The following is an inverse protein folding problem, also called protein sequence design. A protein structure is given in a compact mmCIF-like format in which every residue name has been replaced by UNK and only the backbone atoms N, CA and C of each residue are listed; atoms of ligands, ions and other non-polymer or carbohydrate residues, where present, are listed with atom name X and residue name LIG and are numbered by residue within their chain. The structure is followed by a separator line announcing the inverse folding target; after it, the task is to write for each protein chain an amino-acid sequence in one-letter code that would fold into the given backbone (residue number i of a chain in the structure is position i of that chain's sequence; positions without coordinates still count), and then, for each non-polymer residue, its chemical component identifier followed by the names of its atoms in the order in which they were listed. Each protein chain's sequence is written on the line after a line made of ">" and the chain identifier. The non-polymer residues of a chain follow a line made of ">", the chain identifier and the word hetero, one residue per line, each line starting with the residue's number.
data_IF_055340005082
#
_entry.id   IF_055340005082
#
_cell.length_a   1.000
_cell.length_b   1.000
_cell.length_c   1.000
_cell.angle_alpha   90.00
_cell.angle_beta   90.00
_cell.angle_gamma   90.00
#
_symmetry.space_group_name_H-M   'P 1'
#
loop_
_entity.id
_entity.type
_entity.pdbx_description
1 polymer ?
#
# COMPACT_ATOMS: atom_id res chain seq x y z
N UNK A 1 67.58 2.74 -35.81
CA UNK A 1 66.81 2.92 -34.65
C UNK A 1 68.04 1.84 -33.64
N UNK A 2 68.16 2.10 -32.07
CA UNK A 2 69.19 1.53 -31.38
C UNK A 2 68.09 0.91 -30.48
N UNK A 3 68.38 -1.01 -30.31
CA UNK A 3 67.61 -2.17 -30.15
C UNK A 3 67.41 -1.80 -29.33
N UNK A 4 68.46 -1.22 -27.86
CA UNK A 4 67.78 -1.49 -26.48
C UNK A 4 66.86 -0.11 -26.13
N UNK A 5 66.45 0.85 -27.11
CA UNK A 5 65.63 1.97 -27.01
C UNK A 5 64.40 1.28 -27.20
N UNK A 6 63.75 0.41 -28.47
CA UNK A 6 62.79 0.00 -29.08
C UNK A 6 62.43 -1.24 -27.72
N UNK A 7 63.37 -2.21 -26.72
CA UNK A 7 63.05 -2.48 -25.57
C UNK A 7 62.55 -2.18 -24.59
N UNK A 8 62.93 -0.91 -24.39
CA UNK A 8 62.48 -0.17 -23.00
C UNK A 8 61.22 0.65 -23.26
N UNK A 9 61.09 1.28 -25.17
CA UNK A 9 59.54 1.85 -25.32
C UNK A 9 58.52 1.11 -25.01
N UNK A 10 58.93 -0.67 -25.43
CA UNK A 10 58.20 -1.34 -25.24
C UNK A 10 57.53 -1.95 -24.14
N UNK A 11 58.75 -2.24 -23.13
CA UNK A 11 58.21 -2.26 -21.95
C UNK A 11 57.58 -1.18 -20.98
N UNK A 12 57.95 0.04 -21.36
CA UNK A 12 56.99 1.01 -20.79
C UNK A 12 55.98 1.20 -21.46
N UNK A 13 55.73 0.96 -22.85
CA UNK A 13 54.16 1.03 -23.16
C UNK A 13 53.19 -0.32 -22.65
N UNK A 14 54.05 -1.36 -22.29
CA UNK A 14 53.22 -2.97 -21.60
C UNK A 14 52.85 -2.18 -19.92
N UNK A 15 53.79 -1.93 -19.34
CA UNK A 15 53.40 -0.46 -17.86
C UNK A 15 52.49 -0.01 -17.84
N UNK A 16 52.26 0.68 -19.19
CA UNK A 16 51.27 1.81 -19.32
C UNK A 16 49.92 1.31 -19.72
N UNK A 17 49.59 0.28 -20.36
CA UNK A 17 48.66 -0.65 -20.37
C UNK A 17 48.23 -1.30 -19.12
N UNK A 18 49.26 -1.98 -18.41
CA UNK A 18 48.78 -2.70 -17.31
C UNK A 18 48.22 -1.81 -16.32
N UNK A 19 48.71 -0.41 -15.93
CA UNK A 19 48.28 0.57 -15.57
C UNK A 19 47.07 0.70 -15.93
N UNK A 20 46.93 1.34 -17.00
CA UNK A 20 45.06 1.22 -17.62
C UNK A 20 44.04 -0.01 -17.31
N UNK A 21 44.51 -1.38 -17.49
CA UNK A 21 43.80 -2.32 -16.81
C UNK A 21 43.21 -2.21 -15.39
N UNK A 22 44.57 -2.05 -14.26
CA UNK A 22 43.83 -1.97 -13.19
C UNK A 22 42.85 -0.81 -12.70
N UNK A 23 43.09 0.48 -13.33
CA UNK A 23 42.49 1.89 -13.45
C UNK A 23 40.79 0.80 -13.51
N UNK A 24 40.79 0.05 -15.17
CA UNK A 24 39.60 -0.75 -15.22
C UNK A 24 38.79 -1.82 -14.42
N UNK A 25 40.07 -2.53 -13.92
CA UNK A 25 39.22 -3.31 -12.53
C UNK A 25 38.98 -2.93 -10.86
N UNK A 26 39.79 -1.54 -10.79
CA UNK A 26 39.34 -0.73 -9.95
C UNK A 26 37.69 -0.23 -10.12
N UNK A 27 37.04 0.35 -10.88
CA UNK A 27 36.21 0.48 -11.44
C UNK A 27 34.80 -0.33 -11.67
N UNK A 28 35.38 -2.07 -12.08
CA UNK A 28 34.54 -2.54 -12.39
C UNK A 28 34.16 -2.95 -10.76
N UNK A 29 35.43 -3.25 -9.89
CA UNK A 29 34.94 -3.79 -8.45
C UNK A 29 33.74 -2.88 -7.51
N UNK A 30 34.11 -1.21 -7.96
CA UNK A 30 33.48 -0.51 -7.23
C UNK A 30 32.05 -0.64 -7.58
N UNK A 31 31.32 -1.00 -9.17
CA UNK A 31 30.66 -1.11 -9.25
C UNK A 31 29.59 -2.39 -9.13
N UNK A 32 30.92 -3.64 -9.03
CA UNK A 32 30.30 -4.72 -8.37
C UNK A 32 29.92 -4.73 -6.69
N UNK A 33 30.50 -3.67 -5.80
CA UNK A 33 30.36 -3.56 -4.39
C UNK A 33 28.85 -3.09 -4.54
N UNK A 34 29.09 -2.16 -5.42
CA UNK A 34 27.45 -1.07 -5.65
C UNK A 34 25.84 -2.02 -6.06
N UNK A 35 26.27 -3.19 -6.41
CA UNK A 35 25.37 -3.81 -7.40
C UNK A 35 25.36 -5.24 -6.34
N UNK A 36 25.66 -5.52 -5.64
CA UNK A 36 25.78 -6.63 -4.47
C UNK A 36 25.25 -6.01 -3.31
N UNK A 37 25.60 -4.28 -3.10
CA UNK A 37 24.75 -3.78 -1.94
C UNK A 37 23.32 -3.15 -2.30
N UNK A 38 23.23 -2.64 -3.50
CA UNK A 38 21.57 -2.91 -3.82
C UNK A 38 20.82 -4.29 -3.87
N UNK A 39 21.32 -5.39 -4.21
CA UNK A 39 20.87 -6.81 -4.40
C UNK A 39 20.52 -7.06 -3.13
N UNK A 40 21.70 -6.89 -1.63
CA UNK A 40 21.59 -7.00 -0.44
C UNK A 40 20.13 -6.58 0.13
N UNK A 41 20.27 -5.17 -0.14
CA UNK A 41 19.32 -4.21 0.30
C UNK A 41 17.47 -5.02 -0.07
N UNK A 42 17.66 -5.64 -1.52
CA UNK A 42 16.09 -5.54 -2.11
C UNK A 42 15.68 -7.18 -1.34
N UNK A 43 16.81 -8.29 -1.19
CA UNK A 43 16.52 -9.26 -0.49
C UNK A 43 16.28 -8.72 0.65
N UNK A 44 16.87 -7.92 1.77
CA UNK A 44 16.28 -7.83 2.90
C UNK A 44 14.84 -7.33 2.92
N UNK A 45 14.20 -6.32 2.09
CA UNK A 45 13.29 -5.95 1.95
C UNK A 45 12.21 -6.99 1.35
N UNK A 46 11.91 -7.84 0.56
CA UNK A 46 11.85 -8.64 0.15
C UNK A 46 11.36 -9.91 1.63
N UNK A 47 12.25 -10.50 2.02
CA UNK A 47 12.06 -10.67 3.47
C UNK A 47 11.30 -10.33 4.22
N UNK A 48 11.55 -8.91 4.64
CA UNK A 48 10.20 -7.60 5.70
C UNK A 48 9.03 -8.04 5.33
N UNK A 49 9.05 -8.62 3.38
CA UNK A 49 7.30 -8.65 3.13
C UNK A 49 6.71 -10.19 3.20
N UNK A 50 7.48 -11.23 3.57
CA UNK A 50 7.95 -12.54 3.68
C UNK A 50 7.39 -12.88 5.12
N UNK A 51 8.14 -12.40 6.42
CA UNK A 51 8.08 -12.81 7.30
C UNK A 51 7.22 -11.64 8.31
N UNK A 52 6.08 -11.00 7.96
CA UNK A 52 5.45 -10.02 8.65
C UNK A 52 3.89 -10.59 8.62
N UNK A 53 3.73 -11.51 10.20
CA UNK A 53 2.57 -11.43 10.60
C UNK A 53 2.27 -9.83 11.01
N UNK A 54 2.24 -8.92 10.21
CA UNK A 54 1.50 -7.78 10.34
C UNK A 54 0.53 -7.87 11.17
N UNK A 55 0.34 -7.71 12.23
CA UNK A 55 -1.19 -7.35 13.12
C UNK A 55 -1.44 -6.77 12.33
N UNK A 56 -3.29 -7.28 11.71
CA UNK A 56 -3.54 -6.47 10.77
C UNK A 56 -3.73 -4.60 11.61
N UNK A 57 -3.10 -4.14 10.84
CA UNK A 57 -3.64 -2.33 11.33
C UNK A 57 -4.81 -2.13 11.33
N UNK A 58 -5.04 -1.12 12.28
CA UNK A 58 -6.45 -0.95 12.94
C UNK A 58 -7.21 -0.86 12.17
N UNK A 59 -7.48 -0.58 11.05
CA UNK A 59 -8.34 -0.48 9.87
C UNK A 59 -8.36 -2.10 9.08
N UNK A 60 -7.84 -3.27 9.64
CA UNK A 60 -7.98 -4.58 8.71
C UNK A 60 -8.57 -5.44 10.08
N UNK A 61 -8.49 -4.76 11.37
CA UNK A 61 -8.96 -5.84 12.67
C UNK A 61 -10.45 -5.79 12.58
N UNK A 62 -10.79 -7.36 12.28
CA UNK A 62 -12.11 -7.81 11.69
C UNK A 62 -12.81 -7.12 13.49
N UNK A 63 -14.24 -6.33 12.86
CA UNK A 63 -14.94 -5.73 14.11
C UNK A 63 -16.46 -6.01 13.93
N UNK A 64 -17.31 -6.41 14.68
CA UNK A 64 -18.60 -6.66 14.67
C UNK A 64 -19.28 -5.32 14.16
N UNK A 65 -20.45 -5.79 12.92
CA UNK A 65 -21.15 -4.99 12.32
C UNK A 65 -22.92 -5.38 12.39
N UNK A 66 -23.03 -4.46 11.99
CA UNK A 66 -24.50 -4.41 12.17
C UNK A 66 -25.37 -5.64 11.50
N UNK A 67 -26.36 -5.97 11.26
CA UNK A 67 -27.14 -7.21 10.23
C UNK A 67 -27.75 -6.19 9.50
N UNK A 68 -27.72 -4.80 8.94
CA UNK A 68 -28.06 -4.26 7.53
C UNK A 68 -26.75 -4.19 7.20
N UNK A 69 -25.45 -4.50 7.58
CA UNK A 69 -23.91 -3.87 6.63
C UNK A 69 -23.72 -5.95 6.37
N UNK A 70 -24.19 -6.42 7.56
CA UNK A 70 -23.96 -8.12 6.93
C UNK A 70 -25.10 -8.82 5.86
N UNK A 71 -26.18 -7.85 5.49
CA UNK A 71 -27.04 -8.50 4.50
C UNK A 71 -26.26 -7.75 3.23
N UNK A 72 -26.05 -6.06 3.34
CA UNK A 72 -25.32 -5.70 1.86
C UNK A 72 -23.97 -6.61 1.95
N UNK A 73 -23.48 -7.04 2.49
CA UNK A 73 -22.33 -7.82 2.17
C UNK A 73 -22.31 -9.15 1.75
N UNK A 74 -23.93 -10.00 2.13
CA UNK A 74 -24.20 -11.17 1.37
C UNK A 74 -23.44 -11.77 2.75
N UNK A 75 -23.11 -11.79 3.81
CA UNK A 75 -22.66 -12.17 5.52
C UNK A 75 -23.61 -12.74 6.52
N UNK A 76 -23.29 -13.60 7.30
CA UNK A 76 -24.13 -14.06 8.22
C UNK A 76 -24.15 -12.88 9.09
N UNK A 77 -25.44 -12.71 9.87
CA UNK A 77 -25.71 -11.90 10.58
C UNK A 77 -24.59 -12.18 12.05
N UNK A 78 -23.98 -11.44 12.61
CA UNK A 78 -22.67 -11.26 13.55
C UNK A 78 -21.54 -11.71 13.00
N UNK A 79 -21.17 -11.47 11.46
CA UNK A 79 -19.50 -11.80 11.58
C UNK A 79 -19.31 -10.75 11.62
N UNK A 80 -17.60 -11.02 11.72
CA UNK A 80 -16.76 -9.93 11.98
C UNK A 80 -16.11 -9.57 10.49
N UNK A 81 -16.34 -8.38 10.06
CA UNK A 81 -15.82 -7.68 9.13
C UNK A 81 -14.84 -7.00 9.64
N UNK A 82 -13.79 -6.77 8.48
CA UNK A 82 -12.46 -5.60 8.40
C UNK A 82 -13.05 -4.41 7.50
N UNK A 83 -12.80 -3.83 8.50
CA UNK A 83 -12.96 -2.37 7.51
C UNK A 83 -12.49 -1.80 6.58
N UNK A 84 -11.32 -2.49 6.11
CA UNK A 84 -11.05 -2.36 5.36
C UNK A 84 -11.71 -3.37 4.00
N UNK A 85 -12.19 -4.33 3.87
CA UNK A 85 -13.02 -5.31 3.32
C UNK A 85 -14.40 -4.95 2.77
N UNK A 86 -15.41 -4.01 4.00
CA UNK A 86 -16.59 -3.18 3.74
C UNK A 86 -15.98 -1.59 2.67
N UNK A 87 -15.00 -1.13 2.79
CA UNK A 87 -14.70 -0.21 1.91
C UNK A 87 -14.87 -1.11 0.35
N UNK A 88 -13.95 -1.65 0.64
CA UNK A 88 -13.48 -2.19 -0.94
C UNK A 88 -14.58 -2.76 -1.41
N UNK A 89 -15.67 -3.35 -1.06
CA UNK A 89 -16.97 -3.98 -0.96
C UNK A 89 -17.59 -2.50 -1.70
N UNK A 90 -18.06 -1.86 -1.33
CA UNK A 90 -18.12 -0.27 -1.19
C UNK A 90 -18.44 0.38 -2.43
N UNK A 91 -16.74 0.51 -2.39
CA UNK A 91 -16.08 1.40 -3.85
C UNK A 91 -16.52 -0.13 -5.12
N UNK A 92 -16.18 -0.81 -4.62
CA UNK A 92 -17.23 -1.90 -6.25
C UNK A 92 -18.10 -1.78 -6.62
N UNK A 93 -18.73 -1.59 -5.35
CA UNK A 93 -20.32 -1.50 -5.46
C UNK A 93 -20.65 -0.45 -6.51
N UNK A 94 -20.26 0.70 -5.94
CA UNK A 94 -20.54 1.96 -6.52
C UNK A 94 -19.92 2.24 -7.92
N UNK A 95 -18.92 1.60 -8.44
CA UNK A 95 -18.31 1.36 -9.32
C UNK A 95 -19.39 0.86 -10.56
N UNK A 96 -19.40 -0.55 -9.51
CA UNK A 96 -20.85 -1.57 -10.64
C UNK A 96 -21.76 -1.06 -10.92
N UNK A 97 -22.48 -0.30 -10.30
CA UNK A 97 -23.84 0.12 -10.28
C UNK A 97 -23.34 1.82 -11.05
N UNK A 98 -22.33 2.21 -11.38
CA UNK A 98 -22.30 3.65 -11.98
C UNK A 98 -22.65 4.79 -10.95
N UNK A 99 -22.87 4.64 -9.86
CA UNK A 99 -23.34 5.45 -9.08
C UNK A 99 -22.68 6.75 -9.07
N UNK A 100 -21.42 6.75 -9.05
CA UNK A 100 -20.87 8.01 -9.45
C UNK A 100 -20.79 9.18 -10.37
N UNK A 101 -21.41 10.61 -9.64
CA UNK A 101 -22.00 11.60 -10.52
C UNK A 101 -21.25 12.12 -11.45
N UNK A 102 -21.78 12.05 -13.32
CA UNK A 102 -20.87 11.99 -14.12
C UNK A 102 -20.03 13.83 -14.36
N UNK A 103 -20.45 14.37 -13.45
CA UNK A 103 -19.80 15.92 -13.40
C UNK A 103 -18.80 15.93 -12.06
N UNK A 104 -18.62 15.32 -11.65
CA UNK A 104 -17.87 15.47 -10.21
C UNK A 104 -17.80 13.61 -9.92
N UNK A 105 -16.94 12.82 -10.13
CA UNK A 105 -16.77 11.77 -9.25
C UNK A 105 -16.89 11.46 -8.11
N UNK A 106 -16.04 12.46 -7.16
CA UNK A 106 -16.11 12.89 -5.77
C UNK A 106 -17.36 12.89 -5.31
N UNK A 107 -18.38 12.77 -5.73
CA UNK A 107 -19.89 12.80 -5.40
C UNK A 107 -20.44 11.67 -5.87
N UNK A 108 -21.16 10.62 -5.02
CA UNK A 108 -21.86 9.71 -4.84
C UNK A 108 -23.19 9.66 -5.04
N UNK A 109 -24.47 9.23 -6.15
CA UNK A 109 -25.76 9.15 -6.21
C UNK A 109 -25.86 8.00 -5.26
N UNK A 110 -25.88 7.98 -4.09
CA UNK A 110 -26.44 6.53 -3.60
C UNK A 110 -27.68 6.15 -4.09
N UNK A 111 -27.73 4.67 -4.58
CA UNK A 111 -29.35 4.19 -4.72
C UNK A 111 -30.21 3.36 -3.66
N UNK A 112 -31.19 3.32 -3.82
CA UNK A 112 -31.95 2.79 -2.56
C UNK A 112 -30.91 1.49 -1.83
N UNK A 113 -30.85 0.84 -2.54
CA UNK A 113 -30.13 0.31 -1.33
C UNK A 113 -29.21 0.84 -0.29
N UNK A 114 -27.82 2.19 -0.90
CA UNK A 114 -26.68 2.63 -0.53
C UNK A 114 -27.90 3.60 0.46
N UNK A 115 -29.06 4.06 0.16
CA UNK A 115 -29.65 5.23 1.42
C UNK A 115 -30.17 4.01 2.59
N UNK A 116 -30.53 3.18 2.17
CA UNK A 116 -30.82 2.35 3.48
C UNK A 116 -29.98 2.06 4.35
N UNK A 117 -28.91 1.20 3.73
CA UNK A 117 -27.51 1.33 4.71
C UNK A 117 -26.80 1.88 5.23
N UNK A 118 -26.80 3.30 4.47
CA UNK A 118 -26.30 4.57 5.11
C UNK A 118 -26.86 5.63 5.88
N UNK A 119 -28.72 5.09 6.29
CA UNK A 119 -29.55 6.22 7.01
C UNK A 119 -29.71 7.20 6.15
N UNK A 120 -29.16 7.56 4.95
CA UNK A 120 -29.15 8.66 3.96
C UNK A 120 -30.66 9.26 3.54
N UNK A 121 -31.54 10.68 3.68
CA UNK A 121 -32.46 11.11 2.88
C UNK A 121 -32.29 10.96 1.86
N UNK A 122 -32.96 11.48 0.84
CA UNK A 122 -32.77 11.76 -0.58
C UNK A 122 -32.46 13.04 -0.85
N UNK A 123 -31.19 13.37 -1.91
CA UNK A 123 -31.13 14.82 -1.70
C UNK A 123 -29.65 15.09 -0.78
N UNK A 124 -29.02 14.51 -0.06
CA UNK A 124 -27.61 14.82 0.62
C UNK A 124 -26.88 14.36 -0.37
N UNK A 125 -25.31 15.12 -0.05
CA UNK A 125 -24.43 15.29 -1.04
C UNK A 125 -23.75 13.76 -0.39
N UNK A 126 -23.53 12.40 -0.47
CA UNK A 126 -22.73 11.76 -0.56
C UNK A 126 -21.08 11.86 -1.44
N UNK A 127 -20.09 11.79 -0.56
CA UNK A 127 -18.95 11.57 -1.15
C UNK A 127 -18.21 10.42 -0.29
N UNK A 128 -16.81 9.91 -0.46
CA UNK A 128 -16.07 8.74 0.15
C UNK A 128 -15.54 9.13 1.50
N UNK A 129 -16.00 10.66 1.70
CA UNK A 129 -15.53 11.00 2.99
C UNK A 129 -16.62 10.97 4.01
N UNK A 130 -17.82 11.49 3.42
CA UNK A 130 -18.95 10.92 4.35
C UNK A 130 -19.91 9.78 4.43
N UNK A 131 -19.74 9.32 3.20
CA UNK A 131 -19.90 7.56 3.18
C UNK A 131 -19.10 6.98 3.86
N UNK A 132 -17.85 7.19 4.49
CA UNK A 132 -16.89 6.25 5.68
C UNK A 132 -17.32 6.73 6.74
N UNK A 133 -17.77 7.86 7.03
CA UNK A 133 -18.30 8.60 8.53
C UNK A 133 -19.74 8.13 8.77
N UNK A 134 -20.89 7.24 7.84
CA UNK A 134 -21.82 6.71 8.19
C UNK A 134 -21.67 5.37 8.47
N UNK A 135 -20.82 4.99 7.56
CA UNK A 135 -20.15 3.57 7.96
C UNK A 135 -20.03 3.56 9.27
N UNK A 136 -18.97 4.16 9.75
CA UNK A 136 -18.62 4.25 11.28
C UNK A 136 -19.79 3.77 12.41
N UNK A 137 -21.11 3.92 12.28
CA UNK A 137 -21.91 4.09 13.00
C UNK A 137 -22.56 2.40 12.59
N UNK A 138 -22.11 1.60 11.66
CA UNK A 138 -22.16 0.14 11.96
C UNK A 138 -21.36 -0.89 12.24
N UNK A 139 -19.86 -0.07 12.51
CA UNK A 139 -18.94 -0.69 13.25
C UNK A 139 -19.13 -1.06 14.82
N UNK A 140 -19.31 -2.25 15.29
CA UNK A 140 -19.75 -2.11 16.90
C UNK A 140 -18.26 -2.23 17.49
N UNK A 141 -18.06 -0.79 17.84
CA UNK A 141 -16.66 -0.78 18.68
C UNK A 141 -16.98 -1.77 20.14
N UNK A 142 -15.50 -2.89 20.17
CA UNK A 142 -15.82 -4.01 21.07
C UNK A 142 -15.76 -2.37 22.35
N UNK A 143 -16.99 -1.96 23.10
CA UNK A 143 -16.92 -1.46 24.34
C UNK A 143 -16.25 -2.21 25.59
N UNK A 144 -15.15 -0.97 25.44
CA UNK A 144 -13.97 -1.50 26.57
C UNK A 144 -14.35 -0.08 27.46
N UNK A 145 -14.77 -0.59 28.62
CA UNK A 145 -15.55 -0.01 29.55
C UNK A 145 -14.42 0.76 30.17
N UNK A 146 -14.10 1.64 29.98
CA UNK A 146 -13.44 2.91 30.32
C UNK A 146 -13.08 4.42 30.41
N UNK A 147 -13.73 4.93 30.92
CA UNK A 147 -13.78 6.45 31.03
C UNK A 147 -15.18 7.42 30.39
N UNK A 148 -16.09 8.32 30.58
CA UNK A 148 -15.74 8.83 31.36
C UNK A 148 -17.05 9.27 31.93
N UNK A 149 -16.86 9.25 33.50
CA UNK A 149 -18.26 10.28 34.36
C UNK A 149 -18.21 11.98 34.30
N UNK A 150 -19.46 12.54 33.94
CA UNK A 150 -19.45 13.58 33.86
C UNK A 150 -19.73 14.40 32.98
N UNK A 151 -20.13 15.78 32.72
CA UNK A 151 -21.19 16.61 33.29
C UNK A 151 -21.98 17.15 31.94
N UNK A 152 -23.90 17.50 32.46
CA UNK A 152 -24.00 18.23 33.78
C UNK A 152 -25.62 17.89 33.61
#
# INVERSE_FOLDING_TARGET
>A
MNPLQTQFDNITSTINLFKAQLNTLSHELKLLEKNVKKEIKIMKKQEKKKGGNKSPSGFAKPSKVTDELCAFMNEKEGSEIARTSVTKALIEYIEKHNLQNSENKQIIVPDEKLKILLGINEGEKVTYFTLQKFMNKHFIKPVNVSSSIGEL
#
